data_IF_576131391193
#
_entry.id   IF_576131391193
#
_cell.length_a   1.000
_cell.length_b   1.000
_cell.length_c   1.000
_cell.angle_alpha   90.00
_cell.angle_beta   90.00
_cell.angle_gamma   90.00
#
_symmetry.space_group_name_H-M   'P 1'
#
loop_
_entity.id
_entity.type
_entity.pdbx_description
1 polymer ?
#
# COMPACT_ATOMS: atom_id res chain seq x y z
N UNK A 1 -3.08 33.78 -8.64
CA UNK A 1 -2.35 32.82 -9.57
C UNK A 1 -2.89 31.39 -8.36
N UNK A 2 -3.91 31.32 -8.15
CA UNK A 2 -4.00 30.44 -7.37
C UNK A 2 -4.22 28.48 -8.59
N UNK A 3 -4.38 28.93 -9.24
CA UNK A 3 -4.61 27.67 -10.49
C UNK A 3 -3.45 26.65 -10.83
N UNK A 4 -2.24 27.29 -10.72
CA UNK A 4 -1.08 26.57 -10.68
C UNK A 4 -0.50 25.85 -9.53
N UNK A 5 -1.35 25.90 -8.12
CA UNK A 5 -0.82 25.83 -6.98
C UNK A 5 -1.85 24.98 -6.78
N UNK A 6 -2.57 24.56 -7.28
CA UNK A 6 -3.30 23.44 -6.66
C UNK A 6 -3.31 21.99 -7.74
N UNK A 7 -3.04 22.40 -8.62
CA UNK A 7 -2.12 21.13 -9.99
C UNK A 7 -1.01 20.63 -9.13
N UNK A 8 -0.30 21.17 -8.51
CA UNK A 8 0.84 20.86 -8.10
C UNK A 8 0.71 20.16 -6.84
N UNK A 9 0.23 20.83 -6.31
CA UNK A 9 -0.97 19.77 -4.78
C UNK A 9 -1.16 18.18 -5.33
N UNK A 10 -2.45 18.58 -6.38
CA UNK A 10 -2.73 17.08 -6.84
C UNK A 10 -2.09 16.13 -7.29
N UNK A 11 -0.52 16.77 -7.87
CA UNK A 11 0.38 16.21 -8.66
C UNK A 11 1.54 15.33 -7.36
N UNK A 12 1.11 16.24 -6.33
CA UNK A 12 2.58 15.04 -5.37
C UNK A 12 1.13 14.50 -4.63
N UNK A 13 0.40 15.24 -4.73
CA UNK A 13 -1.11 13.54 -3.81
C UNK A 13 -0.97 12.45 -4.54
N UNK A 14 -0.63 12.29 -5.80
CA UNK A 14 -0.99 11.22 -7.07
C UNK A 14 0.04 10.80 -6.36
N UNK A 15 1.39 11.24 -6.93
CA UNK A 15 2.88 10.40 -6.83
C UNK A 15 3.03 10.11 -5.28
N UNK A 16 2.77 10.43 -4.17
CA UNK A 16 2.44 9.98 -2.97
C UNK A 16 1.65 8.42 -2.62
N UNK A 17 0.67 8.85 -3.23
CA UNK A 17 -0.31 7.62 -3.39
C UNK A 17 0.12 6.75 -4.23
N UNK A 18 1.11 6.73 -5.32
CA UNK A 18 1.76 5.80 -6.08
C UNK A 18 2.26 5.01 -5.50
N UNK A 19 3.55 6.15 -4.77
CA UNK A 19 5.08 5.61 -4.42
C UNK A 19 4.61 4.75 -3.08
N UNK A 20 3.16 4.51 -2.39
CA UNK A 20 2.38 3.49 -1.22
C UNK A 20 2.41 2.65 -1.51
N UNK A 21 1.49 2.75 -2.79
CA UNK A 21 0.93 1.42 -3.60
C UNK A 21 2.15 0.11 -4.24
N UNK A 22 2.98 1.07 -4.66
CA UNK A 22 4.22 0.03 -5.25
C UNK A 22 4.99 -0.19 -4.11
N UNK A 23 5.14 0.65 -2.95
CA UNK A 23 5.95 -0.23 -1.54
C UNK A 23 4.67 -1.58 -1.27
N UNK A 24 3.71 -1.08 -1.16
CA UNK A 24 2.99 -2.53 -0.81
C UNK A 24 2.97 -3.51 -1.46
N UNK A 25 3.23 -3.35 -2.77
CA UNK A 25 3.45 -4.59 -3.70
C UNK A 25 4.90 -5.18 -3.68
N UNK A 26 5.78 -4.40 -3.60
CA UNK A 26 6.77 -4.78 -3.06
C UNK A 26 7.21 -5.87 -2.26
N UNK A 27 6.95 -4.76 -1.05
CA UNK A 27 6.90 -6.21 0.55
C UNK A 27 5.72 -7.22 0.27
N UNK A 28 4.69 -7.24 -0.72
CA UNK A 28 4.41 -8.69 -0.99
C UNK A 28 4.91 -9.58 -1.67
N UNK A 29 5.99 -9.03 -2.32
CA UNK A 29 6.44 -9.93 -3.16
C UNK A 29 7.87 -9.87 -2.27
N UNK A 30 8.55 -9.34 -1.50
CA UNK A 30 9.08 -9.85 -0.42
C UNK A 30 8.46 -11.20 0.28
N UNK A 31 7.13 -10.99 0.63
CA UNK A 31 6.94 -12.02 1.55
C UNK A 31 6.43 -13.31 0.90
N UNK A 32 6.33 -13.45 -0.42
CA UNK A 32 6.16 -14.47 -1.29
C UNK A 32 7.37 -15.21 -1.82
N UNK A 33 8.34 -14.36 -1.66
CA UNK A 33 9.39 -14.74 -2.04
C UNK A 33 10.40 -16.06 -0.99
N UNK A 34 9.92 -15.03 0.45
CA UNK A 34 10.31 -15.60 2.09
C UNK A 34 9.30 -16.81 1.93
N UNK A 35 8.23 -17.33 1.43
CA UNK A 35 7.22 -17.99 2.14
C UNK A 35 7.89 -19.23 0.51
N UNK A 36 8.08 -18.91 -0.56
CA UNK A 36 8.64 -19.83 -1.09
C UNK A 36 10.13 -20.79 -1.27
N UNK A 37 10.77 -19.80 -0.14
CA UNK A 37 11.86 -20.35 0.31
C UNK A 37 11.90 -21.00 1.47
N UNK A 38 10.57 -21.32 1.99
CA UNK A 38 10.40 -22.00 3.39
C UNK A 38 10.32 -21.24 4.45
N UNK A 39 10.75 -19.86 4.75
CA UNK A 39 10.70 -19.11 5.74
C UNK A 39 9.45 -18.67 6.48
N UNK A 40 8.86 -17.98 7.42
CA UNK A 40 7.85 -17.74 7.97
C UNK A 40 7.75 -15.69 7.70
N UNK A 41 8.27 -15.43 7.07
CA UNK A 41 8.36 -14.22 6.21
C UNK A 41 8.15 -13.21 7.08
N UNK A 42 8.23 -13.35 8.54
CA UNK A 42 8.14 -12.29 9.57
C UNK A 42 8.44 -10.84 9.59
N UNK A 43 9.85 -10.62 8.79
CA UNK A 43 10.57 -9.28 8.56
C UNK A 43 9.64 -8.29 7.60
N UNK A 44 8.84 -9.13 6.42
CA UNK A 44 8.18 -8.60 5.29
C UNK A 44 6.60 -8.52 6.24
N UNK A 45 6.03 -9.33 6.63
CA UNK A 45 5.15 -8.88 7.40
C UNK A 45 5.08 -7.77 8.12
N UNK A 46 6.29 -7.58 9.42
CA UNK A 46 6.19 -6.50 9.69
C UNK A 46 6.07 -4.91 8.70
N UNK A 47 6.64 -5.00 7.96
CA UNK A 47 7.16 -3.84 6.67
C UNK A 47 6.31 -3.72 5.82
N UNK A 48 4.82 -4.89 6.02
CA UNK A 48 3.96 -4.47 5.40
C UNK A 48 2.37 -4.26 5.82
N UNK A 49 3.00 -4.69 7.36
CA UNK A 49 1.65 -3.60 8.39
C UNK A 49 1.70 -2.20 8.86
N UNK A 50 3.43 -1.88 8.88
CA UNK A 50 3.96 -0.72 8.63
C UNK A 50 3.35 0.73 7.52
N UNK A 51 3.78 -0.13 6.52
CA UNK A 51 3.13 0.71 5.32
C UNK A 51 1.73 0.74 5.15
N UNK A 52 0.60 -0.75 5.33
CA UNK A 52 -0.73 -0.40 4.98
C UNK A 52 -1.02 0.73 6.20
N UNK A 53 -0.50 1.00 7.46
CA UNK A 53 -0.92 2.28 8.42
C UNK A 53 -0.53 3.91 7.58
N UNK A 54 0.18 3.53 6.87
CA UNK A 54 0.46 5.02 6.28
C UNK A 54 -0.37 5.68 5.72
N UNK A 55 -0.24 6.59 5.98
CA UNK A 55 -1.97 7.56 5.76
C UNK A 55 -1.54 7.72 3.99
N UNK A 56 -2.83 6.98 3.53
CA UNK A 56 -3.31 7.17 2.03
C UNK A 56 -3.77 7.81 1.90
N UNK A 57 -3.16 9.32 0.76
CA UNK A 57 -3.39 10.68 -0.22
C UNK A 57 -5.05 10.17 -0.63
N UNK A 58 -5.88 10.87 -0.75
CA UNK A 58 -7.14 11.17 -1.18
C UNK A 58 -6.59 11.83 -3.14
N UNK A 59 -6.59 10.95 -3.70
CA UNK A 59 -6.67 11.52 -5.18
C UNK A 59 -8.01 11.36 -5.71
N UNK A 60 -8.07 12.21 -6.71
CA UNK A 60 -9.34 12.32 -7.59
C UNK A 60 -9.62 11.19 -8.70
N UNK A 61 -8.45 10.63 -8.78
CA UNK A 61 -8.72 9.75 -10.38
C UNK A 61 -9.14 8.65 -9.79
N UNK A 62 -10.09 8.56 -10.30
CA UNK A 62 -11.22 7.04 -9.71
C UNK A 62 -10.29 5.30 -10.46
N UNK A 63 -9.99 5.80 -11.08
CA UNK A 63 -9.15 4.55 -11.72
C UNK A 63 -7.58 4.07 -10.89
N UNK A 64 -7.05 4.98 -10.52
CA UNK A 64 -5.77 5.01 -9.71
C UNK A 64 -6.84 4.45 -8.05
N UNK A 65 -7.58 4.92 -7.57
CA UNK A 65 -8.35 4.85 -6.07
C UNK A 65 -8.81 3.23 -6.57
N UNK A 66 -8.66 2.81 -7.16
CA UNK A 66 -9.41 1.59 -7.65
C UNK A 66 -8.49 0.32 -7.28
N UNK A 67 -7.49 0.92 -8.49
CA UNK A 67 -6.04 -0.06 -8.17
C UNK A 67 -5.70 -0.05 -6.78
N UNK A 68 -5.28 1.12 -6.24
CA UNK A 68 -4.95 1.49 -4.68
C UNK A 68 -6.06 0.30 -3.70
N UNK A 69 -7.38 0.30 -3.88
CA UNK A 69 -8.21 -0.43 -2.77
C UNK A 69 -7.73 -2.03 -3.50
N UNK A 70 -7.32 -2.21 -4.37
CA UNK A 70 -7.09 -3.76 -4.97
C UNK A 70 -5.83 -4.09 -4.09
N UNK A 71 -4.89 -3.58 -4.14
CA UNK A 71 -3.51 -3.47 -3.33
C UNK A 71 -4.38 -3.63 -2.17
N UNK A 72 -4.66 -2.73 -1.23
CA UNK A 72 -4.88 -2.79 0.21
C UNK A 72 -5.98 -3.98 0.96
N UNK A 73 -6.68 -4.17 -0.07
CA UNK A 73 -7.30 -5.53 -0.02
C UNK A 73 -6.47 -6.98 0.08
N UNK A 74 -6.16 -7.29 -1.19
CA UNK A 74 -4.84 -8.42 -0.86
C UNK A 74 -3.65 -7.84 0.13
N UNK A 75 -3.39 -7.02 0.03
CA UNK A 75 -2.34 -6.83 1.82
C UNK A 75 -3.66 -7.22 3.26
N UNK A 76 -4.80 -6.70 3.25
CA UNK A 76 -5.28 -7.45 4.33
C UNK A 76 -5.54 -8.92 4.44
N UNK A 77 -5.54 -9.09 3.29
CA UNK A 77 -6.04 -10.92 2.98
C UNK A 77 -4.65 -11.38 3.19
N UNK A 78 -3.72 -11.02 3.30
CA UNK A 78 -2.21 -11.69 3.10
C UNK A 78 -1.68 -11.42 5.00
N UNK A 79 -1.74 -10.18 5.37
CA UNK A 79 -2.14 -10.21 6.66
C UNK A 79 -2.95 -11.29 7.34
N UNK A 80 -3.92 -11.49 7.51
CA UNK A 80 -5.38 -12.41 7.68
C UNK A 80 -4.86 -13.66 7.57
N UNK A 81 -4.22 -14.11 6.32
CA UNK A 81 -3.36 -15.60 6.01
C UNK A 81 -2.91 -15.60 7.26
N UNK A 82 -1.56 -14.72 7.80
CA UNK A 82 -0.62 -14.96 8.62
C UNK A 82 -1.31 -14.56 10.35
N UNK A 83 -2.03 -14.37 10.68
CA UNK A 83 -3.22 -14.42 11.88
C UNK A 83 -3.03 -12.96 12.03
N UNK A 84 -2.29 -12.01 11.49
CA UNK A 84 -2.50 -10.74 11.51
C UNK A 84 -3.75 -9.68 11.46
N UNK A 85 -4.46 -9.23 12.47
CA UNK A 85 -5.86 -8.33 11.56
C UNK A 85 -5.23 -7.18 11.72
N UNK A 86 -5.18 -6.79 10.15
CA UNK A 86 -4.76 -5.14 10.57
C UNK A 86 -5.96 -4.60 11.25
N UNK A 87 -5.97 -3.24 12.15
CA UNK A 87 -6.90 -2.91 12.20
C UNK A 87 -7.26 -2.09 11.21
N UNK A 88 -8.98 -2.01 11.20
CA UNK A 88 -9.46 -1.18 10.18
C UNK A 88 -9.13 -0.02 10.09
N UNK A 89 -8.65 0.16 8.60
CA UNK A 89 -8.19 1.74 8.05
C UNK A 89 -9.41 2.28 8.22
#
# INVERSE_FOLDING_TARGET
LMALQGVEDATERRRRAVRRGSGLLDRLDELKLALLSGEAGEGALERLTRTLREDRPEDADPGLKAVLDQIDLRVAVELAKAGIRPDAA
#
